data_IF_564206128753
#
_entry.id   IF_564206128753
#
_cell.length_a   1.000
_cell.length_b   1.000
_cell.length_c   1.000
_cell.angle_alpha   90.00
_cell.angle_beta   90.00
_cell.angle_gamma   90.00
#
_symmetry.space_group_name_H-M   'P 1'
#
loop_
_entity.id
_entity.type
_entity.pdbx_description
1 polymer ?
#
# COMPACT_ATOMS: atom_id res chain seq x y z
N UNK A 1 -28.44 -13.04 9.18
CA UNK A 1 -27.08 -12.98 8.16
C UNK A 1 -27.00 -11.23 7.35
N UNK A 2 -26.56 -10.25 7.68
CA UNK A 2 -26.59 -9.40 7.34
C UNK A 2 -25.79 -9.00 5.87
N UNK A 3 -26.37 -8.68 4.83
CA UNK A 3 -25.42 -9.19 3.45
C UNK A 3 -24.51 -8.17 3.45
N UNK A 4 -23.40 -9.35 3.09
CA UNK A 4 -22.22 -8.48 2.98
C UNK A 4 -22.39 -7.79 1.57
N UNK A 5 -21.80 -6.51 1.22
CA UNK A 5 -21.91 -5.43 0.09
C UNK A 5 -20.12 -6.01 -0.32
N UNK A 6 -20.38 -7.31 -1.46
CA UNK A 6 -19.02 -7.40 -1.78
C UNK A 6 -18.93 -7.18 -3.61
N UNK A 7 -18.03 -6.37 -4.56
CA UNK A 7 -18.06 -6.09 -6.14
C UNK A 7 -18.45 -7.22 -6.48
N UNK A 8 -18.47 -8.74 -6.44
CA UNK A 8 -19.44 -9.76 -7.16
C UNK A 8 -20.36 -10.28 -6.34
N UNK A 9 -21.25 -9.24 -5.82
CA UNK A 9 -22.19 -9.50 -4.79
C UNK A 9 -23.49 -9.62 -5.25
N UNK A 10 -24.20 -9.37 -4.03
CA UNK A 10 -25.87 -9.02 -4.56
C UNK A 10 -25.91 -8.11 -4.92
N UNK A 11 -26.43 -7.40 -6.32
CA UNK A 11 -26.57 -6.12 -7.10
C UNK A 11 -27.67 -5.58 -6.23
N UNK A 12 -27.55 -4.45 -6.01
CA UNK A 12 -28.07 -3.10 -5.21
C UNK A 12 -28.93 -2.76 -6.38
N UNK A 13 -30.15 -2.16 -6.52
CA UNK A 13 -30.35 -0.95 -7.24
C UNK A 13 -30.70 0.72 -7.33
N UNK A 14 -29.86 0.81 -5.45
CA UNK A 14 -29.82 2.22 -5.17
C UNK A 14 -28.48 1.72 -4.40
N UNK A 15 -27.52 2.83 -4.23
CA UNK A 15 -26.45 2.90 -2.87
C UNK A 15 -26.53 2.75 -1.53
N UNK A 16 -26.88 1.80 -1.19
CA UNK A 16 -27.34 1.56 0.30
C UNK A 16 -26.67 2.61 0.69
N UNK A 17 -27.48 3.30 2.10
CA UNK A 17 -27.15 4.45 2.82
C UNK A 17 -25.57 4.68 3.67
N UNK A 18 -25.30 3.30 4.05
CA UNK A 18 -24.18 3.03 4.54
C UNK A 18 -23.00 3.50 3.77
N UNK A 19 -23.03 3.35 2.61
CA UNK A 19 -22.06 4.07 1.44
C UNK A 19 -22.20 5.76 1.37
N UNK A 20 -23.41 5.93 1.28
CA UNK A 20 -23.32 7.74 1.26
C UNK A 20 -22.68 8.62 1.91
N UNK A 21 -22.01 9.42 1.67
CA UNK A 21 -21.06 10.23 2.49
C UNK A 21 -22.00 11.32 2.62
N UNK A 22 -21.83 11.92 4.01
CA UNK A 22 -22.60 13.11 4.13
C UNK A 22 -22.16 14.31 3.17
N UNK A 23 -22.66 15.59 2.81
CA UNK A 23 -23.02 16.33 2.13
C UNK A 23 -21.66 16.85 2.44
N UNK A 24 -21.65 17.39 3.69
CA UNK A 24 -20.09 18.20 4.12
C UNK A 24 -19.01 17.35 4.12
N UNK A 25 -19.17 16.13 3.40
CA UNK A 25 -17.77 15.26 3.49
C UNK A 25 -17.42 15.00 1.68
N UNK A 26 -18.98 15.02 0.51
CA UNK A 26 -18.54 15.06 -0.73
C UNK A 26 -17.49 16.20 -1.50
N UNK A 27 -16.84 15.65 -2.05
CA UNK A 27 -15.87 16.49 -3.06
C UNK A 27 -16.74 17.74 -3.77
N UNK A 28 -16.31 18.79 -3.24
CA UNK A 28 -17.00 20.15 -3.98
C UNK A 28 -16.25 20.31 -5.01
N UNK A 29 -16.49 19.92 -6.31
CA UNK A 29 -16.08 20.30 -7.77
C UNK A 29 -15.60 21.62 -8.08
N UNK A 30 -16.40 22.49 -7.42
CA UNK A 30 -16.09 24.24 -7.49
C UNK A 30 -14.97 25.04 -6.67
N UNK A 31 -14.80 23.80 -5.53
CA UNK A 31 -13.30 24.38 -4.60
C UNK A 31 -12.42 23.70 -5.20
N UNK A 32 -12.69 22.77 -6.35
CA UNK A 32 -11.42 22.15 -7.29
C UNK A 32 -10.40 23.68 -8.17
N UNK A 33 -9.16 24.12 -7.45
CA UNK A 33 -8.65 24.70 -8.08
C UNK A 33 -7.45 23.81 -8.84
N UNK A 34 -7.05 24.38 -10.26
CA UNK A 34 -6.52 24.16 -10.82
C UNK A 34 -4.77 23.98 -9.85
N UNK A 35 -4.32 22.88 -9.90
CA UNK A 35 -3.19 22.76 -9.82
C UNK A 35 -1.89 22.71 -10.14
N UNK A 36 -0.55 22.77 -10.49
CA UNK A 36 0.60 21.93 -10.87
C UNK A 36 0.72 20.69 -10.84
N UNK A 37 1.03 20.10 -12.05
CA UNK A 37 1.16 18.64 -12.14
C UNK A 37 2.11 17.87 -10.96
N UNK A 38 1.49 16.89 -10.57
CA UNK A 38 2.22 16.17 -9.59
C UNK A 38 3.64 16.02 -9.77
N UNK A 39 4.95 15.97 -9.34
CA UNK A 39 5.94 15.77 -9.58
C UNK A 39 6.25 14.25 -10.21
N UNK A 40 7.03 14.24 -11.60
CA UNK A 40 7.22 12.87 -12.53
C UNK A 40 8.53 13.05 -12.15
N UNK A 41 9.35 11.81 -11.28
CA UNK A 41 10.81 11.84 -10.98
C UNK A 41 11.45 10.70 -11.96
N UNK A 42 12.21 10.77 -12.95
CA UNK A 42 13.41 9.84 -13.43
C UNK A 42 14.11 9.30 -12.20
N UNK A 43 14.17 7.91 -12.30
CA UNK A 43 14.86 7.03 -11.35
C UNK A 43 16.11 6.20 -12.34
N UNK A 44 16.06 6.45 -13.82
CA UNK A 44 17.01 5.80 -14.58
C UNK A 44 17.94 6.83 -15.05
N UNK A 45 17.33 8.24 -14.38
CA UNK A 45 18.61 9.29 -14.42
C UNK A 45 20.25 8.94 -14.38
N UNK A 46 21.18 9.49 -14.93
CA UNK A 46 22.61 8.87 -14.81
C UNK A 46 23.10 10.28 -13.24
N UNK A 47 22.11 11.44 -13.36
CA UNK A 47 22.67 12.18 -12.69
C UNK A 47 21.66 12.30 -10.84
N UNK A 48 22.73 11.15 -10.41
CA UNK A 48 22.20 10.95 -9.15
C UNK A 48 21.62 12.27 -8.10
N UNK A 49 22.24 12.88 -7.69
CA UNK A 49 22.28 13.84 -7.01
C UNK A 49 20.89 15.04 -7.53
N UNK A 50 20.77 15.30 -8.84
CA UNK A 50 19.32 15.56 -9.04
C UNK A 50 18.48 15.35 -8.96
N UNK A 51 18.23 14.17 -9.08
CA UNK A 51 17.49 12.53 -8.76
C UNK A 51 17.07 12.70 -7.04
N UNK A 52 18.32 12.54 -6.60
CA UNK A 52 18.04 13.01 -4.58
C UNK A 52 17.24 14.79 -4.51
N UNK A 53 17.73 15.50 -5.04
CA UNK A 53 16.82 16.92 -4.93
C UNK A 53 15.44 16.96 -5.59
N UNK A 54 15.53 16.69 -6.58
CA UNK A 54 13.95 16.20 -6.89
C UNK A 54 13.21 15.93 -5.88
N UNK A 55 13.28 14.70 -5.41
CA UNK A 55 12.35 13.46 -4.58
C UNK A 55 12.78 14.47 -3.36
N UNK A 56 13.55 15.36 -2.42
CA UNK A 56 13.39 16.37 -1.62
C UNK A 56 12.52 17.50 -1.47
N UNK A 57 12.55 18.09 -2.74
CA UNK A 57 11.55 18.62 -3.28
C UNK A 57 10.31 18.70 -3.16
N UNK A 58 9.98 17.51 -4.11
CA UNK A 58 8.69 16.89 -3.68
C UNK A 58 8.16 16.40 -2.85
N UNK A 59 8.73 15.77 -1.88
CA UNK A 59 8.38 15.36 -0.13
C UNK A 59 8.10 16.73 0.52
N UNK A 60 8.81 17.83 0.16
CA UNK A 60 8.54 19.44 0.72
C UNK A 60 7.27 20.16 0.50
N UNK A 61 6.79 19.85 -1.12
CA UNK A 61 6.35 21.39 -1.56
C UNK A 61 5.07 20.31 -1.59
N UNK A 62 4.70 18.79 -1.55
CA UNK A 62 3.74 18.41 -2.60
C UNK A 62 3.82 16.62 -1.05
N UNK A 63 4.49 16.35 -0.69
CA UNK A 63 3.98 15.05 -0.07
C UNK A 63 3.98 14.13 -0.46
N UNK A 64 3.94 14.01 -2.32
CA UNK A 64 3.83 12.81 -2.66
C UNK A 64 4.50 13.29 -4.51
N UNK A 65 4.52 12.58 -5.11
CA UNK A 65 5.47 11.75 -6.22
C UNK A 65 4.87 10.49 -7.81
N UNK A 66 5.22 10.65 -8.70
CA UNK A 66 5.37 9.60 -9.65
C UNK A 66 6.91 9.24 -9.97
N UNK A 67 7.26 8.56 -9.91
CA UNK A 67 8.54 7.73 -10.68
C UNK A 67 8.22 6.98 -11.94
N UNK A 68 9.20 7.71 -13.14
CA UNK A 68 9.32 6.50 -13.90
C UNK A 68 10.92 5.94 -14.12
N UNK A 69 11.12 4.90 -14.76
CA UNK A 69 12.63 4.19 -15.08
C UNK A 69 12.65 3.75 -14.01
N UNK A 70 11.90 2.99 -13.17
CA UNK A 70 11.76 2.59 -11.70
C UNK A 70 12.59 1.19 -11.66
N UNK A 71 13.25 0.44 -12.60
CA UNK A 71 13.71 -0.63 -13.21
C UNK A 71 13.21 -1.48 -12.72
N UNK A 72 12.15 -1.46 -12.00
CA UNK A 72 10.78 -2.85 -12.54
C UNK A 72 10.14 -2.63 -13.05
N UNK A 73 10.20 -4.21 -14.01
CA UNK A 73 9.69 -5.02 -15.62
C UNK A 73 8.77 -4.40 -15.57
N UNK A 74 7.99 -4.08 -16.76
CA UNK A 74 6.84 -4.14 -17.16
C UNK A 74 6.17 -5.01 -16.87
N UNK A 75 7.03 -6.01 -17.12
CA UNK A 75 6.10 -8.08 -17.62
C UNK A 75 5.45 -8.06 -16.03
N UNK A 76 6.64 -7.82 -15.14
CA UNK A 76 6.44 -8.22 -13.42
C UNK A 76 4.86 -7.44 -13.13
N UNK A 77 4.94 -5.66 -13.15
CA UNK A 77 4.09 -4.71 -13.04
C UNK A 77 2.83 -5.70 -14.14
N UNK A 78 2.68 -5.53 -14.96
CA UNK A 78 1.47 -6.78 -15.72
C UNK A 78 0.79 -7.60 -15.68
N UNK A 79 1.99 -8.55 -15.03
CA UNK A 79 1.64 -9.89 -13.77
C UNK A 79 1.16 -10.09 -12.92
N UNK A 80 1.64 -8.69 -12.31
CA UNK A 80 1.06 -8.52 -10.50
C UNK A 80 -0.33 -8.03 -10.68
N UNK A 81 -1.38 -7.29 -11.92
CA UNK A 81 -2.38 -6.39 -12.32
C UNK A 81 -3.40 -7.85 -12.50
N UNK A 82 -2.96 -8.31 -13.56
CA UNK A 82 -3.68 -9.28 -13.79
C UNK A 82 -4.02 -10.72 -13.21
N UNK A 83 -3.06 -10.89 -12.04
CA UNK A 83 -3.43 -11.89 -10.77
C UNK A 83 -4.75 -11.43 -9.95
N UNK A 84 -4.24 -9.93 -9.87
CA UNK A 84 -5.34 -9.18 -9.16
C UNK A 84 -6.69 -9.33 -9.71
N UNK A 85 -6.59 -8.71 -10.97
CA UNK A 85 -8.14 -9.14 -11.44
C UNK A 85 -8.63 -10.24 -11.59
N UNK A 86 -7.65 -11.29 -11.92
CA UNK A 86 -7.92 -13.08 -12.36
C UNK A 86 -8.83 -13.13 -10.49
N UNK A 87 -8.18 -12.25 -9.51
CA UNK A 87 -8.63 -12.94 -8.26
C UNK A 87 -10.03 -12.13 -7.82
N UNK A 88 -10.23 -11.20 -8.16
CA UNK A 88 -11.52 -10.35 -7.67
C UNK A 88 -12.35 -10.50 -8.84
N UNK A 89 -12.24 -11.16 -10.03
CA UNK A 89 -13.07 -12.04 -10.46
C UNK A 89 -13.79 -13.17 -10.56
N UNK A 90 -12.96 -14.05 -9.69
CA UNK A 90 -13.57 -15.27 -9.05
C UNK A 90 -14.93 -15.15 -8.85
N UNK A 91 -15.62 -16.33 -8.77
CA UNK A 91 -17.05 -16.30 -7.78
C UNK A 91 -17.18 -16.22 -6.83
N UNK A 92 -18.11 -15.42 -6.12
CA UNK A 92 -18.31 -14.96 -4.90
C UNK A 92 -18.47 -16.11 -3.68
N UNK A 93 -18.38 -17.09 -3.82
CA UNK A 93 -18.31 -18.05 -3.24
C UNK A 93 -16.94 -18.59 -2.93
N UNK A 94 -16.05 -18.69 -4.21
CA UNK A 94 -14.37 -18.83 -4.01
C UNK A 94 -14.06 -17.44 -2.67
N UNK A 95 -14.54 -16.22 -3.13
CA UNK A 95 -14.01 -15.22 -2.79
C UNK A 95 -14.35 -15.48 -0.74
N UNK A 96 -15.87 -15.52 -0.61
CA UNK A 96 -16.55 -15.78 0.56
C UNK A 96 -15.28 -16.77 1.11
N UNK A 97 -14.36 -18.05 1.01
CA UNK A 97 -13.74 -18.55 1.40
C UNK A 97 -12.52 -17.71 2.20
N UNK A 98 -12.28 -16.58 1.45
CA UNK A 98 -11.07 -16.18 2.08
C UNK A 98 -11.46 -14.81 3.28
N UNK A 99 -12.67 -14.28 3.36
CA UNK A 99 -13.37 -13.42 3.88
C UNK A 99 -13.21 -13.31 5.64
N UNK A 100 -12.72 -12.61 5.91
CA UNK A 100 -12.72 -11.91 7.36
C UNK A 100 -12.82 -10.66 7.56
N UNK A 101 -13.48 -10.39 8.68
CA UNK A 101 -13.78 -9.07 9.57
C UNK A 101 -12.93 -8.82 10.91
N UNK A 102 -11.93 -10.25 10.92
CA UNK A 102 -10.78 -9.96 12.13
C UNK A 102 -9.53 -9.30 11.96
N UNK A 103 -9.16 -8.56 12.14
CA UNK A 103 -7.95 -7.13 11.88
C UNK A 103 -6.64 -8.03 12.35
N UNK A 104 -6.57 -9.44 13.23
CA UNK A 104 -5.34 -10.09 13.31
C UNK A 104 -4.81 -10.90 12.39
N UNK A 105 -6.22 -11.24 11.25
CA UNK A 105 -5.94 -12.04 10.22
C UNK A 105 -4.81 -11.75 9.00
N UNK A 106 -3.64 -12.63 8.95
CA UNK A 106 -2.41 -12.18 8.20
C UNK A 106 -2.73 -12.18 6.65
N UNK A 107 -3.88 -12.94 6.53
CA UNK A 107 -4.33 -13.08 4.88
C UNK A 107 -6.00 -13.04 5.11
N UNK A 108 -6.25 -11.99 4.29
CA UNK A 108 -7.86 -11.63 4.23
C UNK A 108 -8.44 -11.16 3.03
N UNK A 109 -9.85 -11.55 2.42
CA UNK A 109 -10.42 -10.47 1.69
C UNK A 109 -11.47 -9.93 2.93
N UNK A 110 -11.43 -8.62 2.54
CA UNK A 110 -12.87 -7.72 3.48
C UNK A 110 -13.10 -6.55 2.51
N UNK A 111 -14.08 -5.61 2.53
CA UNK A 111 -14.33 -4.39 2.50
C UNK A 111 -14.40 -3.37 2.96
N UNK A 112 -14.70 -2.09 2.44
CA UNK A 112 -14.34 -1.26 3.05
C UNK A 112 -13.16 -1.00 3.81
N UNK A 113 -13.07 -0.64 5.45
CA UNK A 113 -11.93 -0.39 5.61
C UNK A 113 -11.94 -1.17 7.60
N UNK A 114 -12.88 -0.58 8.25
CA UNK A 114 -13.64 -1.57 9.49
C UNK A 114 -14.51 -1.43 9.74
N UNK A 115 -15.53 -2.48 8.60
CA UNK A 115 -16.99 -2.31 9.22
C UNK A 115 -17.81 -2.19 10.30
N UNK A 116 -17.27 -2.80 10.81
CA UNK A 116 -17.39 -3.23 12.51
C UNK A 116 -17.47 -1.43 13.18
N UNK A 117 -16.35 -0.64 13.53
CA UNK A 117 -16.48 0.70 13.70
C UNK A 117 -16.88 1.37 13.01
N UNK A 118 -17.04 1.73 11.62
CA UNK A 118 -17.30 2.55 10.81
C UNK A 118 -18.53 2.90 10.52
N UNK A 119 -19.16 4.17 10.71
CA UNK A 119 -20.65 4.47 10.23
C UNK A 119 -21.18 4.36 8.19
N UNK A 120 -20.14 5.03 8.06
CA UNK A 120 -19.92 5.26 6.45
C UNK A 120 -19.11 4.20 5.97
N UNK A 121 -19.27 3.46 5.35
CA UNK A 121 -18.47 2.39 4.56
C UNK A 121 -17.98 2.86 2.78
N UNK A 122 -16.58 2.60 2.72
CA UNK A 122 -15.92 3.35 1.72
C UNK A 122 -16.20 1.65 0.65
N UNK A 123 -16.44 2.50 -0.97
CA UNK A 123 -16.81 1.40 -1.74
C UNK A 123 -16.17 0.66 -2.53
N UNK A 124 -15.07 0.00 -2.07
CA UNK A 124 -14.17 -0.87 -2.44
C UNK A 124 -14.16 -2.21 -1.60
N UNK A 125 -13.78 -3.13 -2.61
CA UNK A 125 -12.83 -4.76 -1.90
C UNK A 125 -11.41 -4.35 -1.59
N UNK A 126 -10.87 -5.14 -0.91
CA UNK A 126 -9.37 -5.63 -1.03
C UNK A 126 -9.70 -6.87 -0.19
N UNK A 127 -7.80 -7.11 -0.81
CA UNK A 127 -7.04 -8.37 -0.27
C UNK A 127 -5.97 -7.76 0.85
N UNK A 128 -5.82 -8.20 1.64
CA UNK A 128 -4.79 -8.03 2.50
C UNK A 128 -3.91 -9.57 2.76
N UNK A 129 -2.53 -8.95 2.18
CA UNK A 129 -1.69 -10.28 2.89
C UNK A 129 0.02 -9.30 3.33
N UNK A 130 -0.13 -10.34 4.53
CA UNK A 130 1.61 -10.25 5.35
C UNK A 130 2.39 -10.72 4.14
N UNK A 131 3.33 -10.09 4.02
CA UNK A 131 4.81 -10.21 2.76
C UNK A 131 5.96 -10.61 3.30
N UNK A 132 6.37 -10.11 4.29
CA UNK A 132 7.59 -10.29 5.49
C UNK A 132 7.57 -11.13 6.56
N UNK A 133 8.34 -12.06 6.71
CA UNK A 133 9.30 -12.56 5.62
C UNK A 133 8.03 -13.68 4.79
N UNK A 134 8.64 -13.45 3.50
CA UNK A 134 8.03 -14.40 2.58
C UNK A 134 7.35 -15.92 2.68
N UNK A 135 8.38 -16.82 3.05
CA UNK A 135 8.48 -18.01 3.03
C UNK A 135 7.45 -18.62 4.53
N UNK A 136 6.65 -17.70 5.87
CA UNK A 136 5.87 -17.65 6.30
C UNK A 136 4.54 -17.31 6.06
N UNK A 137 4.63 -16.18 5.16
CA UNK A 137 3.16 -16.26 4.33
C UNK A 137 2.59 -16.79 3.19
N UNK A 138 3.44 -16.60 2.18
CA UNK A 138 2.84 -17.23 1.40
C UNK A 138 1.92 -18.75 1.35
N UNK A 139 2.23 -19.38 1.94
CA UNK A 139 1.55 -21.42 2.40
C UNK A 139 0.02 -20.83 2.27
N UNK A 140 -0.27 -19.45 3.17
CA UNK A 140 -1.52 -18.87 3.59
C UNK A 140 -2.11 -18.24 2.60
N UNK A 141 -1.46 -17.48 1.55
CA UNK A 141 -2.17 -16.60 0.19
C UNK A 141 -2.69 -17.53 -0.81
N UNK A 142 -3.55 -17.20 -1.08
CA UNK A 142 -4.51 -17.86 -2.21
C UNK A 142 -4.45 -18.23 -3.15
N UNK A 143 -4.74 -19.35 -3.25
CA UNK A 143 -4.26 -20.51 -4.26
C UNK A 143 -4.66 -20.78 -5.88
N UNK A 144 -6.02 -19.63 -5.93
CA UNK A 144 -6.58 -19.30 -7.06
C UNK A 144 -6.47 -17.69 -7.44
N UNK A 145 -6.11 -17.34 -8.67
CA UNK A 145 -5.58 -18.09 -9.44
C UNK A 145 -4.05 -19.34 -9.46
N UNK A 146 -3.87 -19.79 -9.85
CA UNK A 146 -2.26 -20.73 -9.84
C UNK A 146 -1.33 -19.97 -9.75
N UNK A 147 -1.40 -18.88 -10.48
CA UNK A 147 -0.19 -18.16 -10.57
C UNK A 147 0.02 -16.64 -9.15
N UNK A 148 -0.81 -16.91 -8.61
CA UNK A 148 -1.42 -15.73 -7.69
C UNK A 148 0.21 -15.45 -6.62
N UNK A 149 0.05 -16.83 -6.11
CA UNK A 149 1.66 -16.69 -4.92
C UNK A 149 3.06 -16.47 -5.64
N UNK A 150 3.00 -17.05 -7.01
CA UNK A 150 4.07 -16.09 -7.80
C UNK A 150 4.50 -15.32 -8.26
N UNK A 151 3.47 -14.89 -8.72
CA UNK A 151 3.76 -13.39 -9.53
C UNK A 151 3.20 -12.33 -8.22
N UNK A 152 2.57 -12.71 -7.28
CA UNK A 152 3.19 -11.80 -6.06
C UNK A 152 4.17 -11.70 -4.92
N UNK A 153 4.48 -12.84 -5.15
CA UNK A 153 5.81 -12.81 -4.50
C UNK A 153 7.08 -12.18 -5.37
N UNK A 154 7.16 -12.67 -6.79
CA UNK A 154 8.11 -11.95 -7.33
C UNK A 154 8.00 -10.42 -8.06
N UNK A 155 6.91 -9.97 -7.46
CA UNK A 155 6.46 -8.75 -8.13
C UNK A 155 7.12 -7.78 -6.48
N UNK A 156 6.92 -8.27 -4.76
CA UNK A 156 7.43 -8.10 -4.01
C UNK A 156 8.94 -7.64 -3.97
N UNK A 157 9.70 -9.01 -4.23
CA UNK A 157 11.14 -9.30 -4.04
C UNK A 157 11.66 -8.79 -3.17
N UNK A 158 10.86 -8.76 -1.50
CA UNK A 158 11.53 -7.95 -0.36
C UNK A 158 13.36 -8.01 -0.24
N UNK A 159 14.52 -7.22 -0.53
CA UNK A 159 15.87 -7.32 -0.27
C UNK A 159 16.24 -7.13 0.94
N UNK A 160 16.17 -7.87 1.58
CA UNK A 160 16.17 -8.44 3.05
C UNK A 160 16.90 -7.04 3.93
N UNK A 161 18.21 -7.37 3.47
CA UNK A 161 19.30 -6.57 3.48
C UNK A 161 19.45 -5.12 2.71
N UNK A 162 18.21 -4.72 2.15
CA UNK A 162 18.23 -3.56 1.56
C UNK A 162 18.39 -2.19 2.64
N UNK A 163 19.76 -1.52 2.83
CA UNK A 163 19.86 -0.36 3.40
C UNK A 163 18.59 0.85 3.13
N UNK A 164 17.96 1.11 4.04
CA UNK A 164 16.95 2.50 4.05
C UNK A 164 17.90 3.39 4.75
N UNK A 165 18.32 4.20 4.16
CA UNK A 165 18.68 5.75 4.97
C UNK A 165 18.26 6.91 4.27
N UNK A 166 19.00 8.19 5.33
CA UNK A 166 18.66 9.35 4.85
C UNK A 166 19.38 9.58 3.72
N UNK A 167 18.96 9.94 2.79
CA UNK A 167 19.55 10.14 1.06
C UNK A 167 21.00 11.58 0.90
N UNK A 168 22.11 10.56 0.83
CA UNK A 168 23.41 11.89 0.81
C UNK A 168 22.90 12.72 -0.28
N UNK A 169 23.23 14.19 0.07
CA UNK A 169 22.97 14.99 -0.01
C UNK A 169 21.52 16.06 0.05
N UNK A 170 20.63 14.86 0.81
CA UNK A 170 19.77 15.69 1.81
C UNK A 170 20.20 16.10 3.29
N UNK A 171 21.30 15.63 3.40
CA UNK A 171 22.04 15.92 5.00
C UNK A 171 23.32 16.68 5.44
N UNK A 172 23.94 16.95 5.64
CA UNK A 172 24.96 17.23 6.10
C UNK A 172 26.08 16.20 5.55
N UNK A 173 27.33 16.70 4.62
CA UNK A 173 28.42 15.68 4.97
C UNK A 173 28.74 14.27 5.83
N UNK A 174 28.86 14.75 6.90
CA UNK A 174 29.04 14.13 8.66
C UNK A 174 28.04 13.48 8.98
N UNK A 175 26.61 13.78 8.02
CA UNK A 175 25.69 12.87 8.52
C UNK A 175 24.50 14.27 9.57
N UNK A 176 25.09 15.35 9.75
CA UNK A 176 24.14 16.33 10.17
C UNK A 176 22.78 16.80 9.56
N UNK A 177 21.73 16.80 10.13
CA UNK A 177 20.23 16.73 10.33
C UNK A 177 19.89 15.53 9.68
N UNK A 178 20.21 14.39 10.00
CA UNK A 178 19.75 13.36 9.43
C UNK A 178 18.44 12.63 10.88
N UNK A 179 17.21 12.96 10.97
CA UNK A 179 16.39 12.63 11.80
C UNK A 179 16.52 11.13 12.06
N UNK A 180 16.57 10.17 11.00
CA UNK A 180 16.49 8.82 11.19
C UNK A 180 17.64 8.57 10.98
N UNK A 181 18.41 7.37 11.77
CA UNK A 181 19.62 6.41 11.51
C UNK A 181 19.56 5.38 10.19
N UNK A 182 20.32 5.32 9.98
CA UNK A 182 19.50 3.73 8.70
C UNK A 182 19.37 2.80 9.48
N UNK A 183 18.65 1.61 8.58
CA UNK A 183 18.48 0.27 9.13
C UNK A 183 17.89 -0.32 8.15
N UNK A 184 17.78 -1.65 7.96
CA UNK A 184 17.41 -2.85 6.72
C UNK A 184 15.55 -3.06 6.57
N UNK A 185 15.42 -3.28 5.61
CA UNK A 185 14.35 -3.76 5.28
C UNK A 185 13.40 -4.79 6.38
N UNK A 186 14.67 -5.45 6.78
CA UNK A 186 13.92 -6.35 7.67
C UNK A 186 13.86 -6.16 8.76
N UNK A 187 14.57 -4.91 9.42
CA UNK A 187 14.65 -4.36 10.63
C UNK A 187 13.27 -3.78 11.03
N UNK A 188 13.07 -2.65 9.58
CA UNK A 188 11.65 -2.18 9.37
C UNK A 188 10.42 -2.92 9.51
N UNK A 189 10.64 -4.43 8.94
CA UNK A 189 9.40 -4.93 8.93
C UNK A 189 9.00 -5.77 10.19
N UNK A 190 10.26 -6.16 10.85
CA UNK A 190 10.10 -6.25 12.24
C UNK A 190 9.71 -5.40 13.45
N UNK A 191 9.80 -4.21 13.07
CA UNK A 191 9.46 -3.34 14.22
C UNK A 191 7.77 -2.79 14.28
N UNK A 192 7.92 -3.10 12.56
CA UNK A 192 6.57 -2.40 12.18
C UNK A 192 5.73 -3.17 12.97
N UNK A 193 5.66 -4.51 12.79
CA UNK A 193 4.44 -5.58 13.41
C UNK A 193 4.93 -5.98 14.62
N UNK A 194 5.52 -5.78 15.40
CA UNK A 194 5.71 -5.46 16.69
C UNK A 194 4.59 -4.92 17.54
N UNK A 195 4.15 -3.85 16.87
CA UNK A 195 3.08 -2.97 17.21
C UNK A 195 1.61 -3.62 17.51
N UNK A 196 0.94 -3.00 18.57
CA UNK A 196 -0.84 -3.29 18.13
C UNK A 196 -1.64 -2.28 17.23
N UNK A 197 -0.62 -1.62 16.18
CA UNK A 197 -1.13 -0.31 15.41
C UNK A 197 -1.65 0.74 16.15
N UNK A 198 -1.43 0.68 17.84
CA UNK A 198 -1.75 1.87 18.09
C UNK A 198 -1.45 2.83 18.95
N UNK A 199 0.52 2.90 18.17
CA UNK A 199 1.10 3.86 18.76
C UNK A 199 1.93 5.44 17.65
N UNK A 200 2.55 6.07 18.15
CA UNK A 200 3.10 6.78 17.24
C UNK A 200 3.59 6.17 15.85
N UNK A 201 4.40 7.37 14.92
CA UNK A 201 4.81 6.68 13.46
C UNK A 201 5.99 5.60 13.40
N UNK A 202 5.97 4.58 12.64
CA UNK A 202 6.74 3.61 12.81
C UNK A 202 8.37 4.20 12.72
N UNK A 203 8.39 4.92 12.03
CA UNK A 203 9.85 5.49 11.83
C UNK A 203 10.25 6.12 13.40
N UNK A 204 9.49 6.77 14.09
CA UNK A 204 9.82 7.34 15.75
C UNK A 204 10.73 6.20 16.13
N UNK A 205 11.32 4.64 16.17
CA UNK A 205 12.21 3.90 16.62
C UNK A 205 13.09 3.67 15.56
N UNK A 206 13.56 4.64 14.92
CA UNK A 206 14.62 4.91 13.99
C UNK A 206 15.30 5.96 13.90
N UNK A 207 14.40 6.74 14.97
CA UNK A 207 15.28 8.41 15.10
C UNK A 207 16.39 8.67 15.86
N UNK A 208 17.73 9.29 15.46
CA UNK A 208 18.90 9.42 15.68
C UNK A 208 18.70 9.96 17.37
N UNK A 209 19.27 8.96 18.40
CA UNK A 209 19.41 9.43 19.80
C UNK A 209 20.82 10.76 20.25
#
# INVERSE_FOLDING_TARGET
METKVLSSGIRFSNLPESYIRPESERPRLSEVSACENVPVIDLGSNHRAQVVNQVGLACKHYGFFQVTNHGVSSELVEKMQSVAHEFFDLPLEEKLKLYSDDPSKTMRLSTSFNVNKEKIHNWRDYLRLHCYPLHKYVPEWPSIPSSFKLSVASFLCPFDDALISPANGLTGDDGSGAVYREYTYAEYYKKFWSRNLDQEHCLELFKNH
#
